data_IF_677475878020
#
_entry.id   IF_677475878020
#
_cell.length_a   1.000
_cell.length_b   1.000
_cell.length_c   1.000
_cell.angle_alpha   90.00
_cell.angle_beta   90.00
_cell.angle_gamma   90.00
#
_symmetry.space_group_name_H-M   'P 1'
#
loop_
_entity.id
_entity.type
_entity.pdbx_description
1 polymer ?
#
# COMPACT_ATOMS: atom_id res chain seq x y z
N UNK A 1 0.72 -12.58 -13.37
CA UNK A 1 0.09 -11.54 -13.30
C UNK A 1 -0.75 -10.86 -11.97
N UNK A 2 -0.95 -9.46 -11.52
CA UNK A 2 -1.45 -9.41 -10.52
C UNK A 2 -2.77 -8.53 -11.51
N UNK A 3 -4.23 -8.94 -10.64
CA UNK A 3 -5.12 -8.42 -11.34
C UNK A 3 -6.48 -7.98 -10.11
N UNK A 4 -6.28 -6.19 -10.49
CA UNK A 4 -7.22 -5.64 -9.31
C UNK A 4 -7.87 -4.35 -9.60
N UNK A 5 -9.32 -5.55 -9.27
CA UNK A 5 -10.68 -4.73 -9.80
C UNK A 5 -11.05 -3.04 -8.85
N UNK A 6 -11.40 -2.12 -9.53
CA UNK A 6 -11.42 -0.85 -9.03
C UNK A 6 -12.53 -0.38 -8.99
N UNK A 7 -13.24 0.69 -7.97
CA UNK A 7 -14.40 0.99 -7.72
C UNK A 7 -15.19 1.50 -8.65
N UNK A 8 -14.13 2.48 -9.53
CA UNK A 8 -14.71 3.14 -11.13
C UNK A 8 -15.21 1.70 -12.10
N UNK A 9 -15.25 0.75 -11.68
CA UNK A 9 -15.05 -0.40 -12.67
C UNK A 9 -14.29 -1.03 -14.00
N UNK A 10 -13.11 -0.20 -13.82
CA UNK A 10 -11.90 -0.36 -14.49
C UNK A 10 -11.66 -1.34 -13.60
N UNK A 11 -9.86 -2.35 -14.18
CA UNK A 11 -8.67 -3.39 -13.57
C UNK A 11 -7.58 -2.94 -13.52
N UNK A 12 -6.64 -2.62 -12.67
CA UNK A 12 -5.54 -2.29 -12.95
C UNK A 12 -4.82 -3.76 -12.96
N UNK A 13 -3.73 -3.56 -13.62
CA UNK A 13 -3.69 -4.92 -14.01
C UNK A 13 -1.62 -4.40 -13.78
N UNK A 14 -0.97 -5.54 -13.39
CA UNK A 14 0.95 -5.14 -13.30
C UNK A 14 1.25 -6.76 -13.15
N UNK A 15 2.29 -6.76 -13.76
CA UNK A 15 3.32 -7.87 -13.44
C UNK A 15 3.58 -8.66 -12.26
N UNK A 16 3.51 -10.13 -12.45
CA UNK A 16 3.65 -10.51 -10.70
C UNK A 16 4.88 -10.07 -9.83
N UNK A 17 5.95 -9.77 -10.50
CA UNK A 17 7.32 -8.67 -9.71
C UNK A 17 6.63 -7.76 -9.06
N UNK A 18 6.00 -7.12 -9.56
CA UNK A 18 4.93 -5.44 -8.84
C UNK A 18 4.57 -6.06 -7.30
N UNK A 19 4.17 -7.19 -6.84
CA UNK A 19 4.38 -7.69 -5.60
C UNK A 19 5.04 -7.59 -4.67
N UNK A 20 6.47 -7.94 -5.03
CA UNK A 20 7.72 -7.72 -4.20
C UNK A 20 8.27 -6.29 -3.98
N UNK A 21 7.55 -5.57 -5.46
CA UNK A 21 8.45 -4.14 -5.67
C UNK A 21 7.22 -2.99 -4.63
N UNK A 22 6.20 -3.38 -4.68
CA UNK A 22 5.19 -2.83 -3.60
C UNK A 22 5.11 -3.36 -2.21
N UNK A 23 5.63 -4.04 -2.22
CA UNK A 23 6.15 -5.02 -0.60
C UNK A 23 7.08 -4.27 -0.11
N UNK A 24 7.98 -4.03 -0.58
CA UNK A 24 9.68 -3.49 -0.19
C UNK A 24 9.28 -1.87 -0.07
N UNK A 25 8.47 -1.26 -1.08
CA UNK A 25 8.03 0.29 -0.91
C UNK A 25 6.85 0.58 -0.04
N UNK A 26 6.11 -0.25 0.49
CA UNK A 26 5.33 0.07 1.92
C UNK A 26 6.22 -0.20 3.18
N UNK A 27 7.49 -1.22 3.25
CA UNK A 27 8.35 -1.37 4.40
C UNK A 27 9.25 -0.07 4.11
N UNK A 28 9.87 0.53 2.96
CA UNK A 28 10.71 1.55 3.31
C UNK A 28 9.98 2.99 4.00
N UNK A 29 8.38 2.52 3.10
CA UNK A 29 7.59 4.02 3.84
C UNK A 29 7.17 4.24 5.57
N UNK A 30 7.23 3.02 6.09
CA UNK A 30 6.95 2.47 7.19
C UNK A 30 8.06 3.26 8.20
N UNK A 31 7.71 4.28 8.97
CA UNK A 31 8.65 5.28 9.31
C UNK A 31 9.42 6.21 9.30
N UNK A 32 9.34 6.22 7.55
CA UNK A 32 10.34 7.10 7.03
C UNK A 32 9.25 8.86 6.74
N UNK A 33 8.47 8.78 7.33
CA UNK A 33 7.29 10.09 7.83
C UNK A 33 7.38 10.74 6.89
N UNK A 34 7.46 12.43 6.43
CA UNK A 34 7.51 13.15 5.50
C UNK A 34 8.67 13.04 3.95
N UNK A 35 9.82 12.16 4.58
CA UNK A 35 10.89 11.81 3.73
C UNK A 35 10.18 10.06 3.08
N UNK A 36 9.15 9.77 3.05
CA UNK A 36 8.80 8.33 2.60
C UNK A 36 9.14 8.21 1.22
N UNK A 37 9.29 7.68 0.27
CA UNK A 37 9.62 7.31 -0.83
C UNK A 37 7.70 7.81 -1.51
N UNK A 38 7.67 7.85 -3.23
CA UNK A 38 6.83 7.92 -3.70
C UNK A 38 6.00 6.64 -3.20
N UNK A 39 4.47 6.10 -3.22
CA UNK A 39 3.57 5.17 -3.52
C UNK A 39 3.87 4.77 -4.09
N UNK A 40 3.98 2.92 -4.35
CA UNK A 40 4.07 2.02 -5.40
C UNK A 40 2.27 2.16 -6.09
N UNK A 41 2.46 2.55 -7.54
CA UNK A 41 1.20 2.11 -7.70
C UNK A 41 0.03 1.02 -7.48
N UNK A 42 0.94 -0.04 -6.76
CA UNK A 42 -0.27 -1.31 -6.40
C UNK A 42 -0.70 -1.09 -5.32
N UNK A 43 -0.43 -0.23 -3.96
CA UNK A 43 -0.52 -0.22 -2.76
C UNK A 43 -1.91 0.45 -3.38
N UNK A 44 -1.81 2.10 -4.35
CA UNK A 44 -3.14 2.98 -4.49
C UNK A 44 -4.25 1.97 -5.28
N UNK A 45 -3.67 1.43 -6.03
CA UNK A 45 -4.46 0.05 -6.61
C UNK A 45 -5.41 -0.84 -5.44
N UNK A 46 -4.54 -1.42 -4.60
CA UNK A 46 -5.33 -2.24 -3.67
C UNK A 46 -6.88 -1.35 -2.78
N UNK A 47 -5.86 -0.38 -2.28
CA UNK A 47 -6.87 1.03 -1.84
C UNK A 47 -7.92 1.09 -2.40
N UNK A 48 -7.97 1.64 -3.50
CA UNK A 48 -9.39 2.01 -4.64
C UNK A 48 -9.90 0.37 -5.37
N UNK A 49 -9.63 -0.84 -4.60
CA UNK A 49 -10.17 -1.51 -4.96
C UNK A 49 -12.04 -2.37 -4.52
N UNK A 50 -12.77 -2.58 -5.52
CA UNK A 50 -13.65 -2.80 -4.71
C UNK A 50 -14.30 -4.19 -4.40
N UNK A 51 -13.28 -5.14 -4.60
CA UNK A 51 -13.09 -6.42 -3.87
C UNK A 51 -12.67 -6.37 -1.97
N UNK A 52 -13.16 -6.39 -1.26
CA UNK A 52 -12.73 -7.11 -0.08
C UNK A 52 -10.66 -7.42 0.41
N UNK A 53 -10.62 -8.46 -0.35
CA UNK A 53 -9.19 -9.10 -0.50
C UNK A 53 -8.06 -8.29 -0.71
N UNK A 54 -8.56 -7.22 -1.52
CA UNK A 54 -7.72 -6.17 -2.17
C UNK A 54 -7.76 -4.86 -0.93
N UNK A 55 -9.13 -4.20 -0.79
CA UNK A 55 -8.84 -3.39 0.61
C UNK A 55 -8.91 -3.41 1.65
N UNK A 56 -8.76 -4.85 2.05
CA UNK A 56 -8.49 -4.82 3.24
C UNK A 56 -7.47 -5.61 3.71
N UNK A 57 -6.02 -5.86 2.22
CA UNK A 57 -5.09 -6.51 2.06
C UNK A 57 -3.86 -5.62 2.79
N UNK A 58 -2.92 -6.27 3.58
CA UNK A 58 -1.98 -5.85 3.62
C UNK A 58 -1.61 -4.07 2.75
N UNK A 59 -1.27 -4.47 1.40
CA UNK A 59 -1.33 -3.29 0.59
C UNK A 59 -2.02 -1.69 0.79
N UNK A 60 -3.67 -2.02 1.58
CA UNK A 60 -4.30 -1.37 1.84
C UNK A 60 -3.92 -0.85 2.93
N UNK A 61 -4.01 -1.41 4.20
CA UNK A 61 -3.46 -1.33 5.16
C UNK A 61 -2.85 0.10 5.97
N UNK A 62 -1.39 0.12 4.65
CA UNK A 62 -0.70 1.28 5.57
C UNK A 62 -1.29 3.07 5.20
N UNK A 63 -2.37 3.07 4.92
CA UNK A 63 -2.68 4.64 4.69
C UNK A 63 -2.47 5.87 6.05
N UNK A 64 -3.07 5.13 6.70
CA UNK A 64 -3.30 5.94 7.87
C UNK A 64 -3.05 5.25 9.39
N UNK A 65 -2.41 5.99 10.12
CA UNK A 65 -1.82 5.41 11.64
C UNK A 65 -0.56 4.40 11.38
N UNK A 66 0.08 3.64 10.41
CA UNK A 66 1.62 3.36 10.52
C UNK A 66 2.49 4.06 10.29
N UNK A 67 2.34 5.83 9.64
CA UNK A 67 3.23 6.58 9.57
C UNK A 67 3.47 7.23 10.63
N UNK A 68 2.40 7.30 11.47
CA UNK A 68 2.46 8.15 12.51
C UNK A 68 3.79 8.23 13.91
N UNK A 69 4.23 9.32 14.03
CA UNK A 69 5.03 8.88 14.72
C UNK A 69 4.73 8.32 15.99
N UNK A 70 5.19 7.36 16.69
CA UNK A 70 5.48 6.52 17.76
C UNK A 70 5.94 7.07 18.67
N UNK A 71 4.60 7.36 19.92
CA UNK A 71 5.54 8.02 20.91
C UNK A 71 6.33 7.46 21.41
N UNK A 72 7.48 8.40 21.83
CA UNK A 72 9.13 8.42 22.39
C UNK A 72 8.62 7.62 23.76
N UNK A 73 8.82 6.63 24.14
CA UNK A 73 8.73 5.72 25.17
C UNK A 73 9.80 5.67 26.16
N UNK A 74 11.08 6.37 25.89
CA UNK A 74 12.13 6.26 26.21
C UNK A 74 12.10 6.40 28.06
N UNK A 75 12.29 6.55 29.05
CA UNK A 75 12.98 6.97 30.27
C UNK A 75 14.38 7.06 30.97
#
# INVERSE_FOLDING_TARGET
MIVVPQLDGTVARFPQSAGMDAFMNLMDRMGAGDDAPPEHPLIAAARNSSEPKWSESFYATGGEGWTDAVEDLSE
#
